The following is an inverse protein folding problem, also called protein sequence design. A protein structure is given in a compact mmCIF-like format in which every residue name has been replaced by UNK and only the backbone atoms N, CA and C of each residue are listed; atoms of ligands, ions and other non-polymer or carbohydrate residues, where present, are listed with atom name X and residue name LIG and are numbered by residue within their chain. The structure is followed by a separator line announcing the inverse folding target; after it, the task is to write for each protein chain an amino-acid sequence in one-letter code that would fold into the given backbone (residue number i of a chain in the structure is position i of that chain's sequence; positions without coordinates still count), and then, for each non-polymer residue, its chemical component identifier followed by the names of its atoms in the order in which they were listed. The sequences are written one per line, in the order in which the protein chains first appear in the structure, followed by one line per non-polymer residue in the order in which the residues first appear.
data_IF_853564950417
#
_entry.id   IF_853564950417
#
_cell.length_a   1.000
_cell.length_b   1.000
_cell.length_c   1.000
_cell.angle_alpha   90.00
_cell.angle_beta   90.00
_cell.angle_gamma   90.00
#
_symmetry.space_group_name_H-M   'P 1'
#
loop_
_entity.id
_entity.type
_entity.pdbx_description
1 polymer ?
#
# COMPACT_ATOMS: atom_id res chain seq x y z
N UNK A 1 30.76 -16.80 -4.94
CA UNK A 1 29.89 -18.04 -5.41
C UNK A 1 29.27 -18.70 -5.15
N UNK A 2 27.81 -18.39 -4.81
CA UNK A 2 27.09 -19.59 -4.07
C UNK A 2 25.55 -20.23 -5.46
N UNK A 3 25.94 -20.98 -5.60
CA UNK A 3 24.88 -21.39 -6.80
C UNK A 3 23.73 -21.82 -6.15
N UNK A 4 22.48 -21.17 -6.44
CA UNK A 4 21.27 -21.52 -6.01
C UNK A 4 20.83 -22.25 -6.73
N UNK A 5 19.82 -23.47 -5.83
CA UNK A 5 19.50 -24.66 -6.70
C UNK A 5 17.60 -24.19 -7.49
N UNK A 6 17.91 -24.85 -8.67
CA UNK A 6 16.74 -24.64 -9.78
C UNK A 6 15.80 -25.41 -9.22
N UNK A 7 14.69 -25.08 -8.63
CA UNK A 7 13.51 -26.18 -8.00
C UNK A 7 12.86 -25.77 -9.25
N UNK A 8 12.58 -27.03 -9.72
CA UNK A 8 11.04 -28.05 -10.70
C UNK A 8 10.28 -27.49 -10.02
N UNK A 9 9.30 -27.01 -10.76
CA UNK A 9 7.93 -27.17 -10.08
C UNK A 9 7.14 -28.06 -11.03
N UNK A 10 7.18 -29.24 -10.48
CA UNK A 10 5.93 -30.30 -10.89
C UNK A 10 4.91 -30.36 -10.83
N UNK A 11 4.22 -29.84 -11.80
CA UNK A 11 2.58 -29.86 -11.94
C UNK A 11 1.67 -31.00 -12.33
N UNK A 12 1.02 -31.45 -11.19
CA UNK A 12 0.70 -32.51 -11.28
C UNK A 12 -1.40 -32.53 -12.03
N UNK A 13 -0.89 -32.81 -13.18
CA UNK A 13 -2.43 -33.05 -14.00
C UNK A 13 -3.10 -34.00 -13.15
N UNK A 14 -4.57 -33.64 -12.98
CA UNK A 14 -5.47 -34.23 -12.31
C UNK A 14 -6.40 -34.78 -13.34
N UNK A 15 -6.11 -35.93 -13.70
CA UNK A 15 -6.99 -36.65 -14.80
C UNK A 15 -8.32 -37.28 -14.19
N UNK A 16 -9.60 -36.79 -15.04
CA UNK A 16 -10.53 -37.38 -14.10
C UNK A 16 -11.29 -38.33 -14.94
N UNK A 17 -11.32 -39.40 -14.31
CA UNK A 17 -12.05 -40.34 -14.85
C UNK A 17 -13.24 -40.79 -14.94
N UNK A 18 -14.32 -40.87 -16.22
CA UNK A 18 -15.46 -41.05 -15.78
C UNK A 18 -15.79 -42.12 -16.15
N UNK A 19 -16.27 -43.34 -15.71
CA UNK A 19 -16.91 -44.84 -16.03
C UNK A 19 -18.45 -44.38 -16.16
N UNK A 20 -19.03 -44.75 -17.19
CA UNK A 20 -20.18 -45.45 -16.99
C UNK A 20 -20.74 -46.02 -18.47
N UNK A 21 -21.24 -47.49 -18.86
CA UNK A 21 -21.84 -48.31 -18.60
C UNK A 21 -22.56 -48.49 -19.89
N UNK A 22 -22.09 -49.90 -20.50
CA UNK A 22 -22.75 -51.04 -20.73
C UNK A 22 -23.89 -50.87 -21.95
N UNK A 23 -24.05 -51.41 -23.19
CA UNK A 23 -24.21 -52.99 -23.17
C UNK A 23 -24.55 -53.02 -25.02
N UNK A 24 -24.10 -54.06 -25.36
CA UNK A 24 -25.44 -55.32 -26.08
C UNK A 24 -24.70 -55.18 -27.74
N UNK A 25 -24.37 -56.22 -28.17
CA UNK A 25 -24.33 -56.65 -29.14
C UNK A 25 -24.46 -56.56 -30.61
N UNK A 26 -23.82 -56.65 -31.34
CA UNK A 26 -24.11 -58.32 -32.67
C UNK A 26 -22.66 -58.20 -33.59
N UNK A 27 -22.27 -59.27 -33.97
CA UNK A 27 -21.94 -59.92 -35.27
C UNK A 27 -21.07 -59.33 -36.73
N UNK A 28 -19.46 -59.87 -36.89
CA UNK A 28 -19.31 -60.66 -38.19
C UNK A 28 -19.44 -59.29 -39.02
N UNK A 29 -18.04 -58.27 -39.34
CA UNK A 29 -17.75 -59.05 -41.04
C UNK A 29 -16.32 -59.25 -41.12
N UNK A 30 -15.93 -60.04 -41.54
CA UNK A 30 -14.16 -60.53 -41.80
C UNK A 30 -14.07 -59.46 -43.22
N UNK A 31 -12.72 -58.87 -43.00
CA UNK A 31 -12.14 -57.58 -43.86
C UNK A 31 -10.82 -57.91 -43.81
N UNK A 32 -9.95 -58.73 -44.34
CA UNK A 32 -8.57 -58.03 -44.81
C UNK A 32 -8.28 -56.67 -45.17
N UNK A 33 -7.13 -56.24 -44.28
CA UNK A 33 -6.51 -55.34 -44.71
C UNK A 33 -5.09 -55.32 -44.04
N UNK A 34 -4.23 -54.66 -44.89
CA UNK A 34 -2.57 -55.10 -44.87
C UNK A 34 -2.25 -54.53 -43.78
N UNK A 35 -0.80 -55.33 -43.66
CA UNK A 35 -0.03 -54.26 -42.84
C UNK A 35 0.18 -52.96 -43.54
N UNK A 36 0.01 -51.78 -42.30
CA UNK A 36 0.06 -50.77 -42.50
C UNK A 36 1.54 -50.54 -41.27
N UNK A 37 3.22 -50.56 -41.82
CA UNK A 37 4.27 -50.43 -41.39
C UNK A 37 3.61 -49.01 -40.68
N UNK A 38 3.89 -49.39 -39.38
CA UNK A 38 3.38 -47.94 -38.30
C UNK A 38 4.79 -47.53 -37.93
N UNK A 39 5.01 -46.49 -38.70
CA UNK A 39 6.04 -45.39 -38.48
C UNK A 39 5.31 -45.19 -36.85
N UNK A 40 6.31 -44.89 -36.22
CA UNK A 40 7.04 -44.17 -34.73
C UNK A 40 6.63 -43.09 -34.93
N UNK A 41 5.48 -42.25 -34.65
CA UNK A 41 5.24 -40.91 -34.82
C UNK A 41 6.29 -41.01 -32.72
N UNK A 42 7.47 -40.40 -32.74
CA UNK A 42 8.01 -39.56 -31.74
C UNK A 42 7.16 -38.34 -31.27
N UNK A 43 6.30 -38.38 -30.86
CA UNK A 43 5.84 -37.00 -30.58
C UNK A 43 6.78 -36.34 -29.37
N UNK A 44 8.00 -35.80 -29.97
CA UNK A 44 9.03 -34.93 -29.71
C UNK A 44 8.31 -34.17 -28.78
N UNK A 45 8.15 -33.94 -27.42
CA UNK A 45 7.75 -32.82 -26.46
C UNK A 45 8.53 -31.70 -26.90
N UNK A 46 7.59 -30.87 -27.36
CA UNK A 46 8.27 -29.28 -27.29
C UNK A 46 8.18 -29.05 -26.02
N UNK A 47 9.68 -29.00 -25.63
CA UNK A 47 9.66 -28.30 -24.18
C UNK A 47 8.86 -26.73 -24.55
N UNK A 48 8.13 -26.08 -23.54
CA UNK A 48 7.99 -25.27 -23.42
C UNK A 48 8.78 -24.07 -23.38
N UNK A 49 9.47 -22.94 -24.02
CA UNK A 49 10.27 -22.09 -23.61
C UNK A 49 10.29 -21.37 -21.94
N UNK A 50 11.21 -21.66 -21.16
CA UNK A 50 11.65 -20.79 -19.50
C UNK A 50 11.17 -19.63 -20.52
N UNK A 51 10.61 -18.93 -20.08
CA UNK A 51 10.77 -16.98 -20.50
C UNK A 51 10.77 -16.65 -18.44
N UNK A 52 12.03 -15.66 -18.79
CA UNK A 52 11.96 -14.44 -17.90
C UNK A 52 12.03 -13.16 -18.12
N UNK A 53 11.44 -12.37 -17.27
CA UNK A 53 11.22 -11.38 -18.00
C UNK A 53 10.59 -11.14 -19.39
N UNK A 54 9.88 -12.60 -20.21
CA UNK A 54 9.31 -12.48 -21.56
C UNK A 54 10.36 -12.29 -22.32
N UNK A 55 11.87 -12.61 -22.11
CA UNK A 55 12.67 -13.51 -22.55
C UNK A 55 12.79 -15.03 -22.23
N UNK A 56 13.12 -15.46 -23.83
CA UNK A 56 13.41 -16.86 -23.61
C UNK A 56 14.51 -16.84 -22.98
N UNK A 57 14.87 -17.74 -22.00
CA UNK A 57 16.28 -18.11 -21.44
C UNK A 57 17.09 -19.52 -22.71
N UNK A 58 16.60 -20.10 -22.70
CA UNK A 58 17.47 -21.12 -23.11
C UNK A 58 18.48 -20.87 -24.00
N UNK A 59 18.65 -19.96 -25.10
CA UNK A 59 20.06 -19.37 -25.83
C UNK A 59 21.13 -18.58 -24.86
N UNK A 60 20.66 -18.29 -23.42
CA UNK A 60 21.28 -17.84 -22.78
C UNK A 60 22.11 -18.03 -21.69
N UNK A 61 23.04 -17.62 -21.26
CA UNK A 61 23.49 -18.01 -19.34
C UNK A 61 23.01 -16.53 -18.98
N UNK A 62 21.99 -17.16 -17.73
CA UNK A 62 21.33 -16.30 -17.29
C UNK A 62 22.32 -15.74 -15.67
N UNK A 63 22.04 -14.62 -15.62
CA UNK A 63 23.02 -14.16 -13.73
C UNK A 63 22.34 -12.91 -13.48
N UNK A 64 22.71 -12.69 -12.37
CA UNK A 64 21.50 -12.31 -11.69
C UNK A 64 22.96 -11.45 -10.53
N UNK A 65 22.91 -9.71 -9.76
CA UNK A 65 23.80 -9.68 -9.68
C UNK A 65 23.24 -7.92 -8.96
N UNK A 66 23.52 -7.37 -8.04
CA UNK A 66 23.28 -5.88 -7.53
C UNK A 66 24.06 -4.74 -7.79
N UNK A 67 23.11 -3.40 -8.29
CA UNK A 67 23.74 -2.35 -8.35
C UNK A 67 24.91 -2.12 -7.00
N UNK A 68 25.99 -1.46 -7.33
CA UNK A 68 26.80 -1.34 -6.04
C UNK A 68 27.17 0.11 -5.92
N UNK A 69 27.34 0.50 -4.47
CA UNK A 69 27.52 2.09 -4.38
C UNK A 69 28.06 2.62 -5.36
N UNK A 70 27.72 3.67 -6.16
CA UNK A 70 28.43 4.69 -6.63
C UNK A 70 28.43 3.88 -8.37
N UNK A 71 27.73 3.04 -8.26
CA UNK A 71 27.77 2.47 -9.74
C UNK A 71 26.94 3.42 -10.50
N UNK A 72 26.98 2.95 -11.77
CA UNK A 72 26.62 3.48 -13.03
C UNK A 72 26.32 2.29 -14.04
N UNK A 73 24.70 2.74 -14.75
CA UNK A 73 24.60 1.29 -16.02
C UNK A 73 25.69 1.74 -17.07
N UNK A 74 26.76 2.79 -17.14
CA UNK A 74 27.49 2.62 -17.89
C UNK A 74 28.33 1.94 -17.89
N UNK A 75 28.69 1.76 -16.32
CA UNK A 75 30.04 1.20 -16.13
C UNK A 75 29.40 -0.37 -15.65
N UNK A 76 28.53 -0.30 -15.59
CA UNK A 76 27.84 -2.06 -15.77
C UNK A 76 27.95 -2.73 -17.39
N UNK A 77 27.12 -1.49 -17.99
CA UNK A 77 27.32 -2.09 -19.56
C UNK A 77 28.62 -2.44 -19.96
N UNK A 78 29.79 -1.40 -19.82
CA UNK A 78 31.18 -1.51 -20.03
C UNK A 78 32.17 -2.72 -19.92
N UNK A 79 31.74 -2.91 -18.85
CA UNK A 79 32.61 -4.05 -17.88
C UNK A 79 32.19 -5.46 -18.87
N UNK A 80 30.75 -5.34 -19.08
CA UNK A 80 29.92 -6.42 -20.27
C UNK A 80 30.12 -6.73 -21.30
N UNK A 81 31.19 -5.61 -21.94
CA UNK A 81 31.34 -5.64 -23.43
C UNK A 81 30.56 -4.32 -24.29
N UNK A 82 29.75 -3.91 -23.98
CA UNK A 82 28.97 -2.58 -24.41
C UNK A 82 30.01 -1.60 -24.34
N UNK A 83 29.69 -0.99 -25.93
CA UNK A 83 30.54 -0.16 -26.00
C UNK A 83 29.97 1.37 -26.12
N UNK A 84 31.32 2.48 -25.48
CA UNK A 84 30.98 3.37 -25.54
C UNK A 84 29.37 3.93 -26.60
N UNK A 85 30.00 3.79 -27.46
CA UNK A 85 29.15 4.58 -28.65
C UNK A 85 27.38 4.07 -28.36
N UNK A 86 27.28 2.50 -27.56
CA UNK A 86 26.16 2.01 -27.57
C UNK A 86 25.39 2.74 -26.52
N UNK A 87 26.04 2.62 -25.33
CA UNK A 87 25.96 3.38 -24.57
C UNK A 87 24.88 5.07 -24.15
N UNK A 88 25.89 5.90 -25.23
CA UNK A 88 25.26 7.21 -25.58
C UNK A 88 23.77 7.01 -26.35
N UNK A 89 23.87 5.88 -27.18
CA UNK A 89 22.78 5.74 -27.54
C UNK A 89 21.34 5.53 -26.80
N UNK A 90 21.66 4.06 -25.98
CA UNK A 90 20.86 4.20 -24.81
C UNK A 90 20.30 5.61 -24.27
N UNK A 91 21.32 6.18 -23.51
CA UNK A 91 21.38 7.30 -22.70
C UNK A 91 20.24 8.08 -22.56
N UNK A 92 20.49 8.90 -24.61
CA UNK A 92 19.37 9.82 -25.44
C UNK A 92 17.64 8.83 -25.50
N UNK A 93 17.86 7.83 -25.57
CA UNK A 93 16.38 7.18 -25.47
C UNK A 93 15.96 6.98 -24.34
N UNK A 94 16.83 6.74 -23.10
CA UNK A 94 16.32 6.32 -21.89
C UNK A 94 15.34 7.34 -21.24
N UNK A 95 15.67 8.73 -21.06
CA UNK A 95 14.79 9.69 -20.77
C UNK A 95 13.46 10.14 -20.46
N UNK A 96 13.23 9.39 -21.47
CA UNK A 96 11.40 9.03 -21.69
C UNK A 96 11.08 8.01 -21.10
N UNK A 97 11.79 6.84 -20.67
CA UNK A 97 11.68 5.48 -20.41
C UNK A 97 11.92 5.08 -19.03
N UNK A 98 13.25 4.64 -18.49
CA UNK A 98 13.90 5.06 -17.42
C UNK A 98 15.08 5.52 -17.80
N UNK A 99 15.01 6.92 -16.99
CA UNK A 99 16.45 7.39 -16.88
C UNK A 99 17.69 6.45 -16.77
N UNK A 100 19.06 6.70 -17.15
CA UNK A 100 19.82 5.82 -16.63
C UNK A 100 20.50 6.30 -15.15
N UNK A 101 20.19 7.64 -15.19
CA UNK A 101 20.73 7.88 -14.01
C UNK A 101 19.89 8.03 -12.47
N UNK A 102 18.75 7.26 -12.42
CA UNK A 102 17.85 6.81 -11.63
C UNK A 102 17.99 5.11 -11.14
N UNK A 103 19.11 4.65 -11.70
CA UNK A 103 19.38 3.41 -11.14
C UNK A 103 19.84 3.75 -9.49
N UNK A 104 19.81 2.53 -8.33
CA UNK A 104 19.97 2.85 -6.99
C UNK A 104 20.94 1.26 -6.79
N UNK A 105 22.01 1.90 -5.95
CA UNK A 105 22.19 1.02 -5.19
C UNK A 105 21.09 -0.05 -4.73
N UNK A 106 22.09 -1.63 -4.32
CA UNK A 106 20.98 -2.63 -4.34
C UNK A 106 20.04 -3.21 -4.71
N UNK A 107 19.17 -2.53 -5.59
CA UNK A 107 18.49 -2.94 -7.03
C UNK A 107 19.21 -4.36 -7.91
N UNK A 108 18.51 -5.21 -8.03
CA UNK A 108 19.26 -6.49 -8.94
C UNK A 108 18.90 -5.97 -9.79
N UNK A 109 19.91 -6.38 -10.83
CA UNK A 109 19.88 -6.94 -12.24
C UNK A 109 19.92 -8.06 -12.81
N UNK A 110 19.64 -8.63 -13.92
CA UNK A 110 19.98 -9.41 -14.60
C UNK A 110 20.34 -9.63 -15.92
N UNK A 111 21.34 -10.36 -16.35
CA UNK A 111 22.11 -9.83 -17.38
C UNK A 111 21.40 -11.82 -18.22
N UNK A 112 21.49 -11.66 -19.54
CA UNK A 112 21.24 -12.27 -20.45
C UNK A 112 22.65 -12.45 -21.30
N UNK A 113 23.57 -13.60 -21.70
CA UNK A 113 24.53 -13.43 -22.07
C UNK A 113 24.31 -14.56 -22.85
N UNK A 114 24.80 -14.22 -24.34
CA UNK A 114 24.42 -15.60 -25.57
C UNK A 114 25.88 -15.80 -25.51
N UNK A 115 26.55 -17.34 -26.08
CA UNK A 115 27.92 -17.55 -26.49
C UNK A 115 28.08 -17.31 -28.30
N UNK A 116 29.01 -16.82 -28.17
CA UNK A 116 29.75 -16.78 -29.45
C UNK A 116 30.51 -17.57 -30.16
N UNK A 117 31.09 -18.11 -30.82
CA UNK A 117 31.72 -18.12 -32.01
C UNK A 117 32.62 -17.28 -32.39
N UNK A 118 33.75 -16.91 -32.88
CA UNK A 118 34.43 -15.85 -34.02
C UNK A 118 35.80 -16.13 -33.87
N UNK A 119 36.45 -15.44 -35.11
CA UNK A 119 38.03 -15.61 -35.16
C UNK A 119 38.62 -15.15 -34.06
N UNK A 120 38.44 -15.04 -32.91
CA UNK A 120 38.92 -15.16 -31.59
C UNK A 120 38.80 -16.04 -30.26
N UNK A 121 37.99 -16.65 -30.71
CA UNK A 121 37.37 -17.45 -29.61
C UNK A 121 36.08 -17.88 -29.51
N UNK A 122 35.46 -18.64 -28.93
CA UNK A 122 34.69 -18.42 -27.76
C UNK A 122 34.23 -17.62 -26.91
N UNK A 123 33.26 -17.05 -26.48
CA UNK A 123 33.19 -16.14 -25.31
C UNK A 123 31.77 -15.27 -25.40
N UNK A 124 31.50 -14.92 -24.44
CA UNK A 124 30.20 -14.55 -24.20
C UNK A 124 29.64 -12.49 -24.48
N UNK A 125 28.56 -12.42 -25.35
CA UNK A 125 28.18 -11.55 -25.73
C UNK A 125 26.98 -11.15 -24.58
N UNK A 126 26.73 -10.05 -23.91
CA UNK A 126 25.54 -9.15 -23.51
C UNK A 126 24.44 -8.82 -24.36
N UNK A 127 22.88 -9.45 -24.68
CA UNK A 127 22.08 -9.62 -25.26
C UNK A 127 20.93 -8.50 -24.55
N UNK A 128 20.55 -8.75 -23.39
CA UNK A 128 19.80 -8.09 -22.60
C UNK A 128 20.51 -8.16 -20.88
N UNK A 129 20.13 -6.94 -20.88
CA UNK A 129 20.53 -6.00 -19.17
C UNK A 129 18.76 -5.56 -18.43
N UNK A 130 18.29 -6.91 -17.68
CA UNK A 130 17.09 -6.00 -16.59
C UNK A 130 17.05 -5.48 -15.52
N UNK A 131 16.77 -4.63 -15.30
CA UNK A 131 16.95 -3.44 -14.37
C UNK A 131 15.61 -3.59 -13.24
N UNK A 132 15.93 -3.77 -11.98
CA UNK A 132 14.73 -4.13 -11.15
C UNK A 132 14.24 -2.50 -10.53
N UNK A 133 13.37 -2.08 -10.78
CA UNK A 133 13.19 -0.74 -10.51
C UNK A 133 12.56 -0.39 -8.88
N UNK A 134 11.71 -1.77 -8.82
CA UNK A 134 10.45 -1.90 -7.57
C UNK A 134 10.46 -3.16 -7.80
N UNK A 135 9.65 -3.90 -7.03
CA UNK A 135 8.82 -5.60 -6.84
C UNK A 135 8.56 -5.74 -7.80
N UNK A 136 7.66 -4.92 -9.06
CA UNK A 136 6.70 -5.52 -10.02
C UNK A 136 7.38 -4.66 -11.27
N UNK A 137 7.93 -3.59 -11.45
CA UNK A 137 8.35 -2.76 -12.45
C UNK A 137 10.15 -2.88 -12.94
N UNK A 138 10.17 -3.31 -13.97
CA UNK A 138 11.93 -3.16 -14.37
C UNK A 138 11.82 -2.85 -15.68
N UNK A 139 13.15 -2.24 -16.21
CA UNK A 139 13.66 -1.49 -17.42
C UNK A 139 14.32 -2.74 -18.02
N UNK A 140 14.30 -3.44 -19.18
CA UNK A 140 14.86 -3.98 -19.96
C UNK A 140 15.86 -2.87 -21.32
N UNK A 141 17.26 -3.36 -21.22
CA UNK A 141 18.28 -2.85 -21.93
C UNK A 141 18.61 -4.02 -22.85
N UNK A 142 18.13 -3.71 -23.81
CA UNK A 142 18.58 -4.57 -25.15
C UNK A 142 19.79 -4.27 -26.32
N UNK A 143 20.78 -5.25 -26.44
CA UNK A 143 21.65 -4.88 -27.22
C UNK A 143 22.13 -6.23 -28.72
N UNK A 144 20.86 -6.28 -28.96
CA UNK A 144 21.15 -7.39 -30.17
C UNK A 144 21.46 -6.77 -31.04
N UNK A 145 22.87 -7.64 -32.00
CA UNK A 145 23.31 -7.32 -33.21
C UNK A 145 23.73 -5.42 -32.97
N UNK A 146 23.75 -4.53 -33.97
CA UNK A 146 24.02 -3.10 -33.52
C UNK A 146 22.84 -2.66 -33.03
N UNK A 147 21.65 -3.30 -32.81
CA UNK A 147 20.41 -2.37 -32.08
C UNK A 147 20.50 -2.21 -30.77
N UNK A 148 19.98 -1.10 -30.25
CA UNK A 148 20.29 -0.55 -28.78
C UNK A 148 17.98 0.19 -28.85
N UNK A 149 18.08 -0.80 -27.71
CA UNK A 149 16.32 -0.82 -27.07
C UNK A 149 16.44 -0.72 -25.52
N UNK A 150 15.53 0.12 -25.02
CA UNK A 150 15.06 -0.17 -24.22
C UNK A 150 13.18 0.45 -24.11
N UNK A 151 12.78 -0.76 -22.83
CA UNK A 151 11.45 -0.92 -22.34
C UNK A 151 11.47 -0.60 -20.99
N UNK A 152 9.79 -0.53 -20.80
CA UNK A 152 9.51 -0.40 -19.36
C UNK A 152 8.57 -1.24 -18.95
N UNK A 153 8.14 -2.41 -18.26
CA UNK A 153 7.66 -3.06 -18.07
C UNK A 153 7.07 -3.90 -16.39
N UNK A 154 6.28 -4.61 -16.30
CA UNK A 154 5.50 -4.84 -15.18
C UNK A 154 5.59 -6.29 -15.40
N UNK A 155 5.96 -6.98 -13.68
CA UNK A 155 5.57 -8.47 -13.93
C UNK A 155 4.30 -8.83 -13.56
N UNK A 156 3.78 -9.96 -14.39
CA UNK A 156 2.46 -10.03 -13.97
C UNK A 156 1.36 -10.40 -12.39
N UNK A 157 0.59 -9.53 -12.10
CA UNK A 157 0.40 -9.31 -10.50
C UNK A 157 -0.87 -10.58 -10.60
N UNK A 158 -0.59 -11.41 -9.70
CA UNK A 158 -2.24 -12.12 -9.13
C UNK A 158 -2.36 -11.33 -7.88
N UNK A 159 -3.89 -11.32 -7.62
CA UNK A 159 -4.39 -10.96 -6.18
C UNK A 159 -4.69 -12.36 -5.61
N UNK A 160 -4.65 -12.80 -4.25
CA UNK A 160 -5.41 -13.90 -3.34
C UNK A 160 -6.26 -13.44 -2.64
N UNK A 161 -7.63 -13.55 -2.35
CA UNK A 161 -8.27 -13.33 -1.69
C UNK A 161 -7.69 -13.52 0.01
N UNK A 162 -7.65 -12.83 0.92
CA UNK A 162 -6.79 -13.46 2.50
C UNK A 162 -8.14 -12.81 3.61
N UNK A 163 -7.85 -13.57 5.04
CA UNK A 163 -9.03 -13.22 6.06
C UNK A 163 -7.63 -13.10 7.06
N UNK A 164 -6.92 -12.16 7.44
CA UNK A 164 -6.11 -12.27 8.35
C UNK A 164 -6.77 -12.14 9.51
N UNK A 165 -6.20 -12.61 10.65
CA UNK A 165 -6.67 -11.75 12.53
C UNK A 165 -5.78 -12.59 13.25
N UNK A 166 -5.08 -12.12 13.66
CA UNK A 166 -4.06 -11.67 14.85
C UNK A 166 -4.43 -11.22 16.34
N UNK A 167 -4.21 -11.27 17.17
CA UNK A 167 -4.00 -11.25 18.82
C UNK A 167 -2.76 -10.45 18.87
N UNK A 168 -2.73 -9.09 19.52
CA UNK A 168 -1.79 -8.23 19.52
C UNK A 168 -1.27 -8.44 20.97
N UNK A 169 0.24 -8.90 21.25
CA UNK A 169 0.95 -9.31 22.62
C UNK A 169 1.76 -8.10 22.88
N UNK A 170 2.33 -6.76 22.16
CA UNK A 170 2.88 -5.81 22.22
C UNK A 170 2.21 -4.70 21.03
N UNK A 171 2.68 -4.72 19.71
CA UNK A 171 1.81 -4.08 18.86
C UNK A 171 1.22 -4.43 17.84
N UNK A 172 0.31 -3.80 16.87
CA UNK A 172 -0.30 -3.94 15.73
C UNK A 172 0.50 -4.42 14.95
N UNK A 173 2.14 -3.65 14.69
CA UNK A 173 3.55 -4.09 13.76
C UNK A 173 3.60 -5.55 14.03
N UNK A 174 3.75 -5.95 15.58
CA UNK A 174 4.31 -7.09 15.76
C UNK A 174 3.70 -8.27 15.30
N UNK A 175 2.10 -8.07 15.90
CA UNK A 175 1.57 -9.26 16.06
C UNK A 175 1.20 -9.49 14.24
N UNK A 176 1.05 -8.66 13.27
CA UNK A 176 1.20 -8.92 11.85
C UNK A 176 2.72 -9.71 11.42
N UNK A 177 3.94 -9.32 11.68
CA UNK A 177 4.64 -10.06 11.18
C UNK A 177 5.19 -11.60 12.62
N UNK A 178 4.45 -11.40 13.16
CA UNK A 178 4.34 -12.96 14.16
C UNK A 178 3.32 -13.86 12.97
N UNK A 179 2.34 -13.42 12.20
CA UNK A 179 1.46 -14.37 11.37
C UNK A 179 2.22 -14.13 10.27
N UNK A 180 3.33 -13.82 9.66
CA UNK A 180 3.70 -13.85 8.29
C UNK A 180 2.73 -12.91 7.49
N UNK A 181 1.98 -12.06 7.90
CA UNK A 181 1.29 -10.96 7.01
C UNK A 181 2.07 -9.98 6.39
N UNK A 182 1.61 -9.42 5.67
CA UNK A 182 2.31 -8.31 4.40
C UNK A 182 2.53 -7.39 5.20
N UNK A 183 3.79 -6.52 5.65
CA UNK A 183 4.12 -6.01 6.69
C UNK A 183 2.93 -4.60 5.99
N UNK A 184 2.70 -3.98 4.80
CA UNK A 184 1.99 -3.35 4.34
C UNK A 184 0.90 -3.55 5.12
N UNK A 185 0.28 -4.05 5.36
CA UNK A 185 -1.21 -4.31 5.79
C UNK A 185 -1.22 -3.27 7.35
N UNK A 186 0.03 -3.24 8.12
CA UNK A 186 -0.27 -2.65 9.70
C UNK A 186 -0.82 -0.92 9.37
N UNK A 187 -0.11 -0.47 7.79
CA UNK A 187 -0.51 0.57 7.71
C UNK A 187 -1.90 1.19 7.30
N UNK A 188 -2.26 0.06 6.83
CA UNK A 188 -3.87 -0.35 6.24
C UNK A 188 -4.96 0.10 7.02
N UNK A 189 -4.56 -1.09 8.28
CA UNK A 189 -5.42 -0.98 9.70
C UNK A 189 -4.75 0.44 9.91
N UNK A 190 -3.87 0.72 10.82
CA UNK A 190 -3.76 1.92 11.24
C UNK A 190 -4.64 3.25 10.34
N UNK A 191 -4.73 2.93 9.00
CA UNK A 191 -5.38 4.37 8.47
C UNK A 191 -6.57 3.90 8.08
N UNK A 192 -6.93 2.88 8.24
CA UNK A 192 -8.87 2.57 8.50
C UNK A 192 -9.40 3.16 9.92
N UNK A 193 -8.17 2.81 11.04
CA UNK A 193 -8.91 2.67 12.90
C UNK A 193 -8.16 4.11 13.19
N UNK A 194 -7.07 4.91 12.59
CA UNK A 194 -7.07 6.03 12.79
C UNK A 194 -7.59 7.24 13.96
N UNK A 195 -8.81 6.52 13.42
CA UNK A 195 -10.32 7.82 13.86
C UNK A 195 -10.70 7.23 15.32
N UNK A 196 -10.68 5.74 15.09
CA UNK A 196 -11.85 5.46 16.44
C UNK A 196 -10.79 4.33 17.01
N UNK A 197 -9.63 4.18 17.08
CA UNK A 197 -8.36 2.95 18.03
C UNK A 197 -7.73 4.61 18.07
N UNK A 198 -7.66 4.31 19.34
CA UNK A 198 -6.34 4.80 20.31
C UNK A 198 -5.00 3.86 19.49
N UNK A 199 -4.56 3.83 19.00
CA UNK A 199 -3.04 2.73 18.85
C UNK A 199 -1.78 3.22 19.42
N UNK A 200 -2.11 4.09 20.43
CA UNK A 200 -0.99 4.70 21.58
C UNK A 200 -1.46 3.70 22.74
N UNK A 201 -2.19 3.44 22.68
CA UNK A 201 -3.51 2.36 24.03
C UNK A 201 -3.17 1.30 23.93
N UNK A 202 -2.84 0.32 22.53
CA UNK A 202 -3.16 -0.73 22.26
C UNK A 202 -2.29 -1.64 23.36
N UNK A 203 -3.40 -3.00 23.91
CA UNK A 203 -2.77 -3.66 25.16
C UNK A 203 -2.72 -5.31 24.67
N UNK A 204 -1.84 -6.06 25.21
CA UNK A 204 -1.85 -7.04 25.39
C UNK A 204 -3.71 -7.89 25.61
N UNK A 205 -3.79 -8.77 24.41
CA UNK A 205 -5.08 -9.19 23.84
C UNK A 205 -6.23 -8.46 23.75
N UNK A 206 -5.85 -7.03 23.02
CA UNK A 206 -6.56 -6.76 21.65
C UNK A 206 -6.10 -7.24 20.42
N UNK A 207 -6.86 -7.79 19.09
CA UNK A 207 -7.36 -8.31 18.53
C UNK A 207 -7.85 -7.79 17.22
N UNK A 208 -7.25 -7.80 15.75
CA UNK A 208 -7.94 -7.12 14.86
C UNK A 208 -8.20 -8.71 13.64
N UNK A 209 -8.98 -7.96 13.00
CA UNK A 209 -9.55 -9.08 11.20
C UNK A 209 -9.31 -7.95 10.23
N UNK A 210 -9.02 -8.78 8.72
CA UNK A 210 -8.98 -7.77 8.06
C UNK A 210 -9.36 -8.87 6.52
N UNK A 211 -10.26 -8.51 5.78
CA UNK A 211 -10.79 -9.43 4.57
C UNK A 211 -9.48 -8.43 3.76
N UNK A 212 -8.72 -8.76 2.62
CA UNK A 212 -8.08 -8.10 1.96
C UNK A 212 -7.98 -9.05 0.39
N UNK A 213 -7.56 -8.66 -0.51
CA UNK A 213 -6.57 -8.80 -1.61
C UNK A 213 -4.92 -8.67 -1.07
N UNK A 214 -4.31 -10.19 -1.32
CA UNK A 214 -2.39 -9.89 -1.24
C UNK A 214 -2.41 -9.80 -3.09
N UNK A 215 -1.22 -9.15 -3.46
CA UNK A 215 -0.41 -9.09 -4.74
C UNK A 215 0.46 -9.93 -4.65
N UNK A 216 0.93 -10.98 -5.32
CA UNK A 216 1.79 -11.77 -5.87
C UNK A 216 2.51 -10.95 -7.36
N UNK A 217 3.60 -11.55 -7.35
CA UNK A 217 4.21 -11.63 -8.43
C UNK A 217 5.11 -13.08 -8.11
N UNK A 218 4.47 -13.85 -9.41
CA UNK A 218 4.79 -15.65 -9.06
C UNK A 218 4.21 -15.93 -7.50
N UNK A 219 5.39 -16.44 -6.47
CA UNK A 219 5.46 -16.59 -4.93
C UNK A 219 5.95 -15.65 -4.20
N UNK A 220 6.16 -14.53 -5.28
CA UNK A 220 6.25 -13.34 -3.99
C UNK A 220 5.27 -12.40 -4.11
N UNK A 221 4.95 -12.32 -2.29
CA UNK A 221 4.02 -11.18 -1.71
C UNK A 221 4.70 -9.57 -2.34
N UNK A 222 3.84 -8.86 -3.04
CA UNK A 222 4.49 -7.72 -3.53
C UNK A 222 3.41 -6.30 -3.18
N UNK A 223 2.77 -6.80 -2.20
CA UNK A 223 1.65 -5.73 -1.56
C UNK A 223 0.52 -6.39 -1.30
N UNK A 224 -0.33 -5.30 -0.72
CA UNK A 224 -1.79 -5.38 -0.08
C UNK A 224 -2.68 -4.70 -1.29
N UNK A 225 -3.71 -5.54 -1.84
CA UNK A 225 -4.51 -4.51 -2.77
C UNK A 225 -6.09 -4.18 -1.91
N UNK A 226 -7.41 -4.27 -2.41
CA UNK A 226 -8.15 -4.04 -1.83
C UNK A 226 -8.45 -4.68 -0.81
N UNK A 227 -9.00 -3.78 0.45
CA UNK A 227 -9.72 -3.94 1.72
C UNK A 227 -11.38 -4.20 1.27
N UNK A 228 -11.87 -5.45 1.88
CA UNK A 228 -13.09 -5.41 1.49
C UNK A 228 -13.95 -5.75 3.51
N UNK A 229 -12.87 -5.25 4.29
CA UNK A 229 -13.59 -4.95 5.66
C UNK A 229 -12.18 -5.26 6.43
N UNK A 230 -12.79 -4.40 7.91
CA UNK A 230 -11.93 -4.61 8.85
C UNK A 230 -12.60 -4.93 10.09
N UNK A 231 -12.41 -5.15 11.13
CA UNK A 231 -12.35 -4.73 12.71
C UNK A 231 -11.33 -5.13 13.55
N UNK A 232 -11.50 -3.77 14.66
CA UNK A 232 -10.33 -4.18 15.90
C UNK A 232 -11.32 -4.04 16.68
N UNK A 233 -11.02 -4.84 17.61
CA UNK A 233 -10.92 -5.57 19.24
C UNK A 233 -10.21 -4.83 20.10
N UNK A 234 -10.92 -4.01 21.40
CA UNK A 234 -9.94 -4.10 22.25
C UNK A 234 -10.90 -4.20 23.96
N UNK A 235 -10.64 -4.94 24.30
CA UNK A 235 -11.63 -5.48 25.49
C UNK A 235 -12.33 -6.24 24.94
N UNK A 236 -13.70 -5.67 25.47
CA UNK A 236 -14.80 -6.20 24.91
C UNK A 236 -16.06 -5.40 24.22
N UNK A 237 -14.90 -4.33 23.49
CA UNK A 237 -15.62 -3.30 22.03
C UNK A 237 -15.07 -4.31 20.94
N UNK A 238 -15.99 -4.11 20.03
CA UNK A 238 -15.13 -4.22 18.44
C UNK A 238 -15.89 -3.17 17.91
N UNK A 239 -14.90 -2.99 17.13
CA UNK A 239 -15.49 -1.65 15.91
C UNK A 239 -14.72 -1.91 14.67
N UNK A 240 -15.78 -2.44 13.73
CA UNK A 240 -16.27 -2.74 12.49
C UNK A 240 -15.65 -1.64 11.74
N UNK A 241 -15.07 -1.76 10.89
CA UNK A 241 -15.10 -1.14 9.22
C UNK A 241 -15.41 -1.28 8.05
N UNK A 242 -16.23 -1.09 7.34
CA UNK A 242 -17.15 -1.65 6.46
C UNK A 242 -17.04 -0.93 5.55
N UNK A 243 -16.27 -0.95 4.53
CA UNK A 243 -16.29 -0.28 3.68
C UNK A 243 -17.48 0.11 2.35
N UNK A 244 -17.62 1.56 2.02
CA UNK A 244 -19.01 1.56 1.15
C UNK A 244 -18.93 3.05 0.77
N UNK A 245 -19.13 2.95 -1.16
CA UNK A 245 -18.79 3.62 -1.65
C UNK A 245 -20.35 4.90 -1.82
N UNK A 246 -20.07 6.10 -2.20
CA UNK A 246 -21.34 7.06 -2.61
C UNK A 246 -21.18 7.02 -3.88
N UNK A 247 -22.52 8.07 -4.43
CA UNK A 247 -22.80 7.78 -5.81
C UNK A 247 -21.19 8.39 -6.43
N UNK A 248 -20.53 8.88 -6.23
CA UNK A 248 -19.66 9.90 -6.85
C UNK A 248 -18.29 8.15 -6.91
N UNK A 249 -18.84 7.23 -6.27
CA UNK A 249 -17.43 6.13 -6.41
C UNK A 249 -16.52 6.16 -5.14
N UNK A 250 -16.77 7.04 -3.96
CA UNK A 250 -15.44 7.28 -3.16
C UNK A 250 -15.91 6.72 -2.09
N UNK A 251 -15.33 5.49 -1.67
CA UNK A 251 -15.31 4.51 -0.55
C UNK A 251 -14.49 5.07 1.01
N UNK A 252 -15.52 5.45 1.79
CA UNK A 252 -15.33 5.28 2.93
C UNK A 252 -15.79 4.07 3.85
N UNK A 253 -15.40 4.31 5.27
CA UNK A 253 -15.61 3.08 6.43
C UNK A 253 -16.30 3.84 7.61
N UNK A 254 -17.40 2.78 7.09
CA UNK A 254 -18.67 2.89 8.39
C UNK A 254 -18.37 1.90 9.72
N UNK A 255 -18.82 2.02 10.70
CA UNK A 255 -19.13 1.39 11.78
C UNK A 255 -20.09 0.07 11.54
N UNK A 256 -20.51 -0.66 12.33
CA UNK A 256 -21.92 -1.53 12.71
C UNK A 256 -22.91 -1.00 12.47
N UNK A 257 -23.21 -0.03 13.22
CA UNK A 257 -24.59 1.11 13.30
C UNK A 257 -24.35 1.83 11.62
N UNK A 258 -23.63 1.70 10.70
CA UNK A 258 -23.70 3.03 9.41
C UNK A 258 -23.36 4.41 10.12
N UNK A 259 -22.32 4.69 10.88
CA UNK A 259 -21.66 5.74 11.52
C UNK A 259 -20.20 5.63 10.98
N UNK A 260 -20.24 7.00 10.47
CA UNK A 260 -18.76 7.00 9.54
C UNK A 260 -17.86 6.61 10.99
N UNK A 261 -16.55 5.95 10.19
CA UNK A 261 -15.50 6.27 11.30
C UNK A 261 -14.78 6.97 11.19
N UNK A 262 -14.64 7.91 9.95
CA UNK A 262 -14.26 9.38 10.09
C UNK A 262 -14.93 9.97 11.38
N UNK A 263 -13.76 10.83 11.95
CA UNK A 263 -14.21 11.66 13.13
C UNK A 263 -14.07 13.00 11.98
N UNK A 264 -15.15 14.19 12.93
CA UNK A 264 -14.96 15.74 12.09
C UNK A 264 -13.68 15.83 12.71
N UNK A 265 -12.92 15.45 13.96
CA UNK A 265 -11.66 16.12 14.50
C UNK A 265 -10.79 14.85 14.51
N UNK A 266 -9.17 15.04 14.20
CA UNK A 266 -8.40 13.94 14.61
C UNK A 266 -7.93 14.29 16.21
N UNK A 267 -8.06 12.91 17.00
CA UNK A 267 -7.82 13.11 19.07
C UNK A 267 -6.77 13.47 18.79
N UNK A 268 -5.50 13.91 18.16
CA UNK A 268 -4.18 14.99 18.42
C UNK A 268 -3.59 15.13 17.05
N UNK A 269 -3.31 16.18 16.84
CA UNK A 269 -2.62 17.03 15.68
C UNK A 269 -0.83 16.51 15.53
N UNK A 270 -0.62 15.51 16.14
CA UNK A 270 0.93 14.87 16.07
C UNK A 270 0.96 13.92 16.77
N UNK A 271 2.18 13.09 16.78
CA UNK A 271 2.42 11.92 17.67
C UNK A 271 3.18 12.62 18.45
N UNK A 272 2.98 12.57 19.90
CA UNK A 272 3.80 13.17 21.02
C UNK A 272 4.13 12.36 22.07
N UNK A 273 5.09 12.69 22.73
CA UNK A 273 5.70 11.47 24.02
C UNK A 273 4.88 11.47 25.35
N UNK A 274 4.45 12.87 25.28
CA UNK A 274 3.81 12.92 26.85
C UNK A 274 2.69 14.60 26.59
N UNK A 275 1.66 14.54 27.43
CA UNK A 275 1.34 15.99 27.45
C UNK A 275 2.13 16.84 28.72
N UNK A 276 2.58 17.61 28.64
CA UNK A 276 3.08 18.75 29.40
C UNK A 276 2.23 19.58 30.41
N UNK A 277 1.59 20.18 29.49
CA UNK A 277 0.80 21.36 30.52
C UNK A 277 -1.22 21.36 29.99
N UNK A 278 -1.95 21.10 30.58
CA UNK A 278 -3.33 20.71 30.67
C UNK A 278 -3.91 21.77 30.50
N UNK A 279 -5.34 22.07 29.46
CA UNK A 279 -6.02 22.94 29.42
C UNK A 279 -6.43 23.84 30.85
N UNK A 280 -6.23 25.03 31.60
CA UNK A 280 -6.40 25.37 32.39
C UNK A 280 -6.73 27.42 32.61
N UNK A 281 -8.15 27.75 33.05
CA UNK A 281 -8.18 28.89 33.39
C UNK A 281 -7.69 29.46 34.01
N UNK A 282 -6.58 28.94 35.44
CA UNK A 282 -5.74 29.40 36.02
C UNK A 282 -4.33 28.73 36.56
N UNK A 283 -3.25 29.18 35.89
CA UNK A 283 -2.11 28.24 36.39
C UNK A 283 -0.61 29.33 36.23
N UNK A 284 0.45 29.03 37.04
CA UNK A 284 1.68 29.78 37.63
C UNK A 284 2.14 29.52 35.93
N UNK A 285 2.22 30.86 35.47
CA UNK A 285 3.15 30.60 34.11
C UNK A 285 4.81 30.42 34.65
N UNK A 286 5.04 29.82 33.59
CA UNK A 286 6.33 28.71 33.63
C UNK A 286 7.52 29.83 34.02
N UNK A 287 7.54 30.91 32.73
CA UNK A 287 8.40 31.86 32.54
C UNK A 287 8.29 33.38 33.57
N UNK A 288 6.68 33.69 33.17
CA UNK A 288 6.38 35.04 33.98
C UNK A 288 6.41 35.40 35.22
N UNK A 289 5.98 33.67 35.83
CA UNK A 289 5.91 33.67 37.49
C UNK A 289 4.58 34.59 37.64
N UNK A 290 3.53 34.34 36.73
CA UNK A 290 2.29 34.97 37.09
C UNK A 290 1.39 34.17 36.74
N UNK A 291 -0.03 34.13 37.52
CA UNK A 291 -1.16 33.22 37.26
C UNK A 291 -1.99 33.87 35.59
N UNK A 292 -1.86 33.26 35.16
CA UNK A 292 -2.57 33.41 33.49
C UNK A 292 -2.98 31.93 32.76
N UNK A 293 -4.42 32.09 32.48
CA UNK A 293 -4.77 30.93 31.81
C UNK A 293 -3.88 30.17 30.68
N UNK A 294 -3.92 28.94 30.35
CA UNK A 294 -3.84 28.14 29.59
C UNK A 294 -4.78 27.93 28.85
N UNK A 295 -5.49 28.26 27.77
CA UNK A 295 -6.26 28.18 27.15
C UNK A 295 -6.03 26.68 25.56
N UNK A 296 -4.97 26.12 26.37
CA UNK A 296 -5.02 24.89 25.21
C UNK A 296 -4.14 23.79 25.66
N UNK A 297 -3.65 22.98 24.86
CA UNK A 297 -2.68 21.41 25.65
C UNK A 297 -1.41 21.43 25.13
N UNK A 298 -0.93 21.39 26.00
CA UNK A 298 0.95 21.68 25.42
C UNK A 298 1.42 19.89 25.09
N UNK A 299 1.81 19.78 23.71
CA UNK A 299 1.66 18.24 23.55
C UNK A 299 3.45 18.15 23.39
N UNK A 300 4.29 17.76 23.93
CA UNK A 300 5.83 17.38 24.46
C UNK A 300 6.01 16.66 23.13
N UNK A 301 6.80 17.17 21.95
CA UNK A 301 7.60 16.27 21.02
C UNK A 301 8.88 16.64 20.62
N UNK A 302 9.75 15.62 19.93
CA UNK A 302 10.94 16.65 19.18
C UNK A 302 10.73 17.85 18.16
N UNK A 303 11.90 18.66 18.52
CA UNK A 303 11.90 19.54 17.37
C UNK A 303 11.37 19.37 16.02
N UNK A 304 10.91 18.99 15.16
CA UNK A 304 10.43 19.20 13.89
C UNK A 304 9.57 17.73 13.16
N UNK A 305 8.90 17.39 14.71
CA UNK A 305 7.67 16.06 14.70
C UNK A 305 6.82 16.97 13.52
N UNK A 306 6.33 15.91 12.73
CA UNK A 306 4.79 16.75 11.95
C UNK A 306 3.41 16.77 12.58
N UNK A 307 3.13 18.04 12.24
CA UNK A 307 2.32 18.72 13.05
C UNK A 307 1.00 18.60 11.49
N UNK A 308 0.08 18.38 11.94
CA UNK A 308 -1.12 17.97 10.99
C UNK A 308 -2.44 18.46 11.19
N UNK A 309 -2.82 18.99 10.06
CA UNK A 309 -4.51 19.48 10.63
C UNK A 309 -5.47 18.60 10.71
N UNK A 310 -5.86 18.84 12.19
CA UNK A 310 -7.28 18.16 13.22
C UNK A 310 -8.24 17.78 12.25
N UNK A 311 -8.58 18.83 11.24
CA UNK A 311 -10.23 18.63 10.66
C UNK A 311 -9.96 19.22 9.34
N UNK A 312 -10.76 19.29 8.31
CA UNK A 312 -10.70 19.68 6.90
C UNK A 312 -11.23 21.58 7.06
N UNK A 313 -10.88 22.24 6.44
CA UNK A 313 -10.83 23.83 6.87
C UNK A 313 -9.98 24.22 6.03
N UNK A 314 -9.81 25.98 6.40
CA UNK A 314 -9.55 26.97 5.33
C UNK A 314 -8.23 27.70 6.78
N UNK A 315 -7.07 27.48 6.43
CA UNK A 315 -6.13 28.32 6.90
C UNK A 315 -6.68 30.32 6.92
N UNK A 316 -6.88 30.25 8.46
CA UNK A 316 -7.57 31.68 8.62
C UNK A 316 -6.26 32.86 9.07
N UNK A 317 -4.97 32.22 9.80
CA UNK A 317 -3.71 32.92 9.96
C UNK A 317 -2.62 31.91 9.68
N UNK A 318 -1.47 32.29 9.05
CA UNK A 318 -0.13 31.82 9.16
C UNK A 318 1.06 32.72 9.24
N UNK A 319 1.84 32.66 10.55
CA UNK A 319 2.81 33.69 10.56
C UNK A 319 3.11 33.96 11.97
N UNK A 320 3.93 35.00 12.67
CA UNK A 320 4.35 35.56 13.61
C UNK A 320 2.65 35.46 14.32
N UNK A 321 3.07 35.06 15.90
CA UNK A 321 1.73 35.25 16.56
C UNK A 321 2.10 35.84 17.89
N UNK A 322 3.35 36.38 17.91
CA UNK A 322 3.59 37.10 19.30
C UNK A 322 4.52 36.06 20.11
N UNK A 323 3.91 35.92 21.32
CA UNK A 323 4.17 35.03 22.52
C UNK A 323 3.91 33.49 22.03
N UNK A 324 2.69 33.16 21.04
CA UNK A 324 3.13 31.67 20.55
C UNK A 324 3.99 31.55 19.20
N UNK A 325 4.68 32.73 18.84
CA UNK A 325 5.79 32.56 17.76
C UNK A 325 5.22 32.00 16.48
N UNK A 326 5.23 31.09 15.75
CA UNK A 326 5.22 30.66 14.61
C UNK A 326 3.90 30.12 15.05
N UNK A 327 2.83 30.43 13.91
CA UNK A 327 1.25 30.12 15.10
C UNK A 327 0.76 29.74 12.84
N UNK A 328 -0.14 28.83 13.23
CA UNK A 328 -0.97 28.48 12.33
C UNK A 328 -2.60 28.54 13.08
N UNK A 329 -3.73 29.21 12.60
CA UNK A 329 -4.72 29.23 13.24
C UNK A 329 -6.00 28.56 11.78
N UNK A 330 -6.67 27.16 12.18
CA UNK A 330 -7.49 26.68 10.81
C UNK A 330 -8.80 26.90 11.07
N UNK A 331 -9.65 27.50 10.27
CA UNK A 331 -11.55 27.36 10.65
C UNK A 331 -11.50 26.56 10.02
N UNK A 332 -12.80 25.51 10.89
CA UNK A 332 -13.14 24.25 10.59
C UNK A 332 -14.78 24.58 10.11
N UNK A 333 -15.86 23.79 9.64
CA UNK A 333 -17.02 23.71 9.90
C UNK A 333 -17.78 23.86 11.08
N UNK A 334 -19.01 24.13 11.35
CA UNK A 334 -19.68 24.04 12.54
C UNK A 334 -19.41 24.90 13.86
N UNK A 335 -18.82 26.31 13.27
CA UNK A 335 -18.45 27.18 14.18
C UNK A 335 -16.94 26.69 14.93
N UNK A 336 -16.15 25.63 14.50
CA UNK A 336 -14.99 24.97 14.98
C UNK A 336 -13.62 26.34 14.37
N UNK A 337 -12.52 26.65 15.31
CA UNK A 337 -11.49 26.75 15.03
C UNK A 337 -10.15 26.07 15.79
N UNK A 338 -9.14 25.97 14.99
CA UNK A 338 -8.01 25.75 15.91
C UNK A 338 -6.63 26.31 15.42
N UNK A 339 -6.04 26.12 16.86
CA UNK A 339 -4.84 27.04 16.89
C UNK A 339 -3.43 25.92 17.13
N UNK A 340 -2.43 26.36 16.09
CA UNK A 340 -1.18 25.72 16.40
C UNK A 340 0.06 26.31 16.79
N UNK A 341 0.66 26.69 17.92
CA UNK A 341 1.48 27.50 18.22
C UNK A 341 2.47 27.34 18.66
N UNK A 342 4.13 27.81 18.47
CA UNK A 342 5.57 27.26 18.62
C UNK A 342 6.11 26.38 17.72
N UNK A 343 5.31 26.65 16.42
CA UNK A 343 6.05 25.70 15.16
C UNK A 343 7.32 26.25 14.93
N UNK A 344 8.32 25.21 14.56
CA UNK A 344 9.41 25.66 13.55
C UNK A 344 8.97 26.57 12.51
N UNK A 345 8.32 25.92 11.65
CA UNK A 345 7.76 26.15 10.26
C UNK A 345 6.72 25.70 9.74
N UNK A 346 6.17 26.45 8.73
CA UNK A 346 4.89 25.76 7.97
C UNK A 346 5.13 24.65 7.05
N UNK A 347 4.73 23.89 6.72
CA UNK A 347 4.76 22.75 5.83
C UNK A 347 4.64 23.95 4.37
N UNK A 348 5.16 23.48 3.28
CA UNK A 348 4.60 23.82 1.72
C UNK A 348 3.81 24.13 1.49
N UNK A 349 3.75 25.40 0.74
CA UNK A 349 2.28 25.74 0.10
C UNK A 349 1.26 26.41 1.41
N UNK A 350 1.27 25.80 2.60
CA UNK A 350 0.32 26.18 4.08
C UNK A 350 0.75 28.17 3.70
N UNK A 351 -0.32 28.88 3.77
CA UNK A 351 -0.54 30.07 3.91
C UNK A 351 -2.20 30.56 4.00
N UNK A 352 -2.37 31.72 4.56
CA UNK A 352 -3.64 31.92 4.50
C UNK A 352 -4.61 32.39 3.62
N UNK A 353 -5.54 32.02 3.57
CA UNK A 353 -6.70 31.56 2.57
C UNK A 353 -6.81 29.81 1.73
N UNK A 354 -5.49 28.84 2.24
CA UNK A 354 -5.09 27.44 1.96
C UNK A 354 -6.25 26.75 2.54
N UNK A 355 -6.95 25.82 1.83
CA UNK A 355 -7.94 24.71 2.02
C UNK A 355 -7.02 23.61 2.60
N UNK A 356 -7.18 23.41 3.94
CA UNK A 356 -6.61 21.70 4.36
C UNK A 356 -7.51 20.77 4.60
N UNK A 357 -6.91 19.60 3.99
CA UNK A 357 -7.87 18.59 4.33
C UNK A 357 -7.30 17.90 5.58
N UNK A 358 -8.25 17.33 6.68
CA UNK A 358 -7.81 16.48 7.80
C UNK A 358 -6.85 15.75 7.34
N UNK A 359 -6.06 15.38 9.07
CA UNK A 359 -4.36 14.78 8.79
C UNK A 359 -3.35 15.36 7.48
N UNK A 360 -3.95 16.73 6.39
CA UNK A 360 -2.64 17.26 5.64
C UNK A 360 -1.80 17.76 6.92
N UNK A 361 -0.73 17.30 6.54
CA UNK A 361 0.91 18.58 6.73
C UNK A 361 0.64 19.90 6.90
N UNK A 362 0.56 20.42 8.04
CA UNK A 362 0.46 21.69 7.65
C UNK A 362 2.03 22.62 8.20
N UNK A 363 2.18 21.61 9.19
CA UNK A 363 3.54 22.37 10.11
C UNK A 363 4.85 21.07 11.05
N UNK A 364 5.48 22.09 11.78
CA UNK A 364 6.37 21.20 12.37
C UNK A 364 6.94 21.77 13.64
N UNK A 365 6.32 21.05 14.80
CA UNK A 365 7.27 21.10 15.84
C UNK A 365 8.51 22.05 16.74
N UNK A 366 8.41 23.03 17.34
CA UNK A 366 9.35 23.94 17.20
C UNK A 366 9.42 24.67 18.62
N UNK A 367 10.22 25.31 18.91
CA UNK A 367 9.65 26.24 20.12
C UNK A 367 10.07 28.04 20.07
N UNK A 368 9.41 28.21 19.08
CA UNK A 368 9.33 29.89 18.58
C UNK A 368 8.56 30.80 19.77
N UNK A 369 9.04 31.53 19.79
CA UNK A 369 7.97 32.67 20.53
C UNK A 369 8.21 32.13 22.42
N UNK A 370 7.43 32.40 23.27
CA UNK A 370 7.53 32.71 24.62
C UNK A 370 7.54 30.85 25.50
N UNK A 371 8.67 30.21 24.62
CA UNK A 371 8.02 28.48 25.23
C UNK A 371 9.36 28.30 26.00
N UNK A 372 9.51 27.08 26.70
CA UNK A 372 10.38 26.67 27.98
C UNK A 372 11.00 25.23 26.99
N UNK A 373 10.89 24.98 25.66
CA UNK A 373 10.98 23.67 24.89
C UNK A 373 10.47 23.33 23.98
N UNK A 374 10.71 22.38 23.58
CA UNK A 374 10.04 21.85 21.92
C UNK A 374 8.82 21.14 22.53
N UNK A 375 8.22 21.77 22.49
CA UNK A 375 6.38 21.06 22.35
C UNK A 375 5.21 22.02 21.01
N UNK A 376 4.56 21.47 21.21
CA UNK A 376 2.97 21.34 20.52
C UNK A 376 1.70 22.52 21.63
N UNK A 377 1.48 24.31 21.32
CA UNK A 377 0.85 24.59 21.96
C UNK A 377 -0.50 24.29 21.29
N UNK A 378 -1.48 22.97 21.41
CA UNK A 378 -2.46 22.98 21.17
C UNK A 378 -4.26 23.61 21.21
N UNK A 379 -4.79 24.29 20.67
CA UNK A 379 -6.07 25.24 21.55
C UNK A 379 -7.25 25.12 20.50
N UNK A 380 -8.14 24.99 20.64
CA UNK A 380 -9.72 24.60 19.93
C UNK A 380 -10.54 25.64 20.69
N UNK A 381 -11.53 26.82 19.66
CA UNK A 381 -12.51 27.52 19.85
C UNK A 381 -13.73 27.37 19.29
N UNK A 382 -14.73 27.13 20.33
CA UNK A 382 -16.09 27.03 19.36
C UNK A 382 -16.77 27.96 19.62
N UNK A 383 -17.00 28.62 18.29
CA UNK A 383 -18.24 29.81 17.93
C UNK A 383 -17.07 31.44 18.67
N UNK A 384 -15.71 30.87 19.06
CA UNK A 384 -15.24 31.78 19.45
C UNK A 384 -14.69 31.69 20.73
N UNK A 385 -15.40 30.95 21.92
CA UNK A 385 -14.99 30.65 23.14
C UNK A 385 -13.92 29.28 23.13
N UNK A 386 -12.90 29.81 23.75
CA UNK A 386 -12.08 28.23 24.05
C UNK A 386 -12.21 27.14 24.83
N UNK A 387 -12.03 26.06 24.56
CA UNK A 387 -12.79 25.09 24.99
C UNK A 387 -11.47 24.21 25.13
N UNK A 388 -11.49 22.99 26.28
CA UNK A 388 -10.30 21.86 26.89
C UNK A 388 -10.05 20.92 25.29
N UNK A 389 -9.58 21.14 24.68
CA UNK A 389 -9.11 20.07 23.47
C UNK A 389 -9.06 18.23 24.17
N UNK A 390 -8.87 18.32 25.20
CA UNK A 390 -8.87 16.79 25.51
C UNK A 390 -10.84 15.94 25.66
N UNK A 391 -11.51 17.37 26.05
CA UNK A 391 -12.91 17.24 26.43
C UNK A 391 -13.47 17.37 25.48
N UNK A 392 -13.22 17.62 23.94
CA UNK A 392 -14.20 18.25 22.69
C UNK A 392 -14.43 16.41 22.54
N UNK A 393 -15.88 16.26 22.36
CA UNK A 393 -16.68 14.85 22.08
C UNK A 393 -16.00 14.96 20.89
N UNK A 394 -15.56 13.44 20.27
CA UNK A 394 -15.22 13.67 18.72
C UNK A 394 -16.89 13.13 18.21
N UNK A 395 -17.74 13.93 17.53
CA UNK A 395 -18.96 13.47 17.24
C UNK A 395 -18.28 12.71 15.40
N UNK A 396 -19.13 11.37 14.91
CA UNK A 396 -18.98 10.79 14.24
C UNK A 396 -19.17 11.78 12.60
N UNK A 397 -18.75 11.65 11.97
CA UNK A 397 -18.85 12.70 10.43
C UNK A 397 -20.70 12.22 10.43
N UNK A 398 -21.31 12.70 9.16
CA UNK A 398 -22.75 12.41 8.99
C UNK A 398 -22.75 10.91 9.01
N UNK A 399 -24.07 10.30 9.36
CA UNK A 399 -24.26 8.84 9.20
C UNK A 399 -24.65 8.49 7.87
N UNK A 400 -24.64 7.28 7.73
CA UNK A 400 -24.90 6.78 6.44
C UNK A 400 -26.01 7.43 6.11
N UNK A 401 -26.41 7.77 4.89
CA UNK A 401 -27.55 8.61 3.92
C UNK A 401 -28.98 7.59 3.90
N UNK A 402 -30.15 7.19 4.45
CA UNK A 402 -31.13 6.31 4.56
C UNK A 402 -31.12 5.50 3.04
N UNK A 403 -30.90 6.83 2.04
CA UNK A 403 -31.50 5.77 0.80
C UNK A 403 -30.12 4.36 -0.09
N UNK A 404 -29.30 4.41 1.15
CA UNK A 404 -28.14 3.28 1.32
C UNK A 404 -28.06 2.35 2.36
N UNK A 405 -29.14 2.40 3.31
CA UNK A 405 -29.13 1.74 4.79
C UNK A 405 -29.08 -0.16 4.46
N UNK A 406 -30.18 -0.29 3.18
CA UNK A 406 -30.46 -1.54 2.49
C UNK A 406 -29.35 -2.10 2.84
N UNK A 407 -28.59 -1.91 1.20
CA UNK A 407 -27.33 -2.12 0.67
C UNK A 407 -26.42 -2.21 1.48
N UNK A 408 -25.86 -1.27 2.36
CA UNK A 408 -25.24 -1.28 3.54
C UNK A 408 -24.83 -2.75 4.77
N UNK A 409 -26.40 -2.73 4.68
CA UNK A 409 -26.66 -4.04 5.73
C UNK A 409 -26.72 -4.87 5.29
N UNK A 410 -26.88 -5.36 4.02
CA UNK A 410 -26.68 -6.69 3.40
C UNK A 410 -25.07 -7.08 3.32
N UNK A 411 -24.29 -5.96 3.02
CA UNK A 411 -23.03 -5.79 2.80
C UNK A 411 -21.88 -6.26 3.88
N UNK A 412 -22.82 -5.30 5.19
CA UNK A 412 -21.93 -5.53 6.35
C UNK A 412 -22.12 -7.23 6.81
N UNK A 413 -23.41 -7.96 6.64
CA UNK A 413 -23.75 -8.95 7.14
C UNK A 413 -22.52 -10.02 6.50
N UNK A 414 -22.91 -10.29 5.29
CA UNK A 414 -21.88 -10.49 4.51
C UNK A 414 -20.22 -10.76 4.62
N UNK A 415 -19.73 -8.86 4.89
CA UNK A 415 -18.53 -9.53 5.93
C UNK A 415 -18.36 -9.44 7.05
N UNK A 416 -19.08 -9.82 7.88
CA UNK A 416 -19.50 -10.48 9.37
C UNK A 416 -19.22 -12.28 8.99
N UNK A 417 -19.75 -12.24 8.29
CA UNK A 417 -20.68 -13.99 7.84
C UNK A 417 -18.78 -14.54 7.31
N UNK A 418 -18.27 -13.67 6.88
CA UNK A 418 -16.81 -14.15 5.92
C UNK A 418 -16.08 -13.87 7.18
N UNK A 419 -15.85 -13.23 8.02
CA UNK A 419 -15.14 -13.32 9.42
C UNK A 419 -15.26 -14.60 10.04
N UNK A 420 -16.54 -15.15 10.38
CA UNK A 420 -16.93 -16.20 11.10
C UNK A 420 -16.85 -17.25 10.23
N UNK A 421 -16.50 -17.47 9.14
CA UNK A 421 -16.44 -18.28 8.34
C UNK A 421 -17.44 -19.13 7.71
N UNK A 422 -19.18 -18.42 8.28
CA UNK A 422 -20.49 -18.87 8.27
C UNK A 422 -20.82 -18.77 6.32
N UNK A 423 -19.97 -17.69 6.16
CA UNK A 423 -20.41 -17.35 4.73
C UNK A 423 -20.72 -18.43 3.63
N UNK A 424 -22.02 -18.76 3.03
CA UNK A 424 -22.23 -20.21 2.26
C UNK A 424 -21.51 -20.32 1.04
N UNK A 425 -20.47 -21.62 0.93
CA UNK A 425 -19.67 -22.08 0.07
C UNK A 425 -19.09 -21.36 -0.90
N UNK A 426 -18.20 -20.37 -0.53
CA UNK A 426 -17.41 -19.50 -1.36
C UNK A 426 -18.17 -17.89 -1.91
N UNK A 427 -18.95 -17.47 -1.02
CA UNK A 427 -19.37 -16.29 -1.49
C UNK A 427 -18.69 -15.20 -0.75
N UNK A 428 -17.66 -14.83 -1.02
CA UNK A 428 -17.05 -13.75 -0.30
C UNK A 428 -17.55 -12.33 -0.77
N UNK A 429 -17.19 -11.08 -0.18
CA UNK A 429 -17.46 -10.17 -0.99
C UNK A 429 -16.66 -9.49 -1.70
N UNK A 430 -17.33 -8.95 -2.89
CA UNK A 430 -16.79 -8.40 -4.00
C UNK A 430 -16.57 -7.15 -4.33
N UNK A 431 -16.05 -6.90 -5.17
CA UNK A 431 -15.89 -5.03 -5.06
C UNK A 431 -17.24 -4.91 -5.38
N UNK A 432 -18.01 -5.54 -6.20
CA UNK A 432 -19.57 -4.86 -6.74
C UNK A 432 -20.12 -4.43 -5.31
N UNK A 433 -20.10 -5.37 -4.71
CA UNK A 433 -20.90 -5.52 -3.26
C UNK A 433 -20.50 -3.63 -2.01
N UNK A 434 -19.33 -3.76 -2.41
CA UNK A 434 -18.89 -1.72 -1.52
C UNK A 434 -19.36 -1.11 -2.48
N UNK A 435 -19.21 -0.61 -4.09
CA UNK A 435 -20.09 -0.33 -4.78
C UNK A 435 -21.90 -0.29 -5.23
N UNK A 436 -22.28 -1.07 -3.92
CA UNK A 436 -23.72 -1.51 -4.45
C UNK A 436 -23.87 -1.48 -6.13
N UNK A 437 -23.02 -2.07 -7.06
CA UNK A 437 -23.66 -2.48 -8.64
C UNK A 437 -24.13 -3.55 -8.75
N UNK A 438 -24.71 -3.70 -9.09
CA UNK A 438 -25.84 -4.67 -9.94
C UNK A 438 -25.10 -5.77 -10.67
N UNK A 439 -25.07 -6.99 -10.63
CA UNK A 439 -24.70 -8.29 -11.68
C UNK A 439 -24.71 -7.91 -13.12
N UNK A 440 -25.39 -7.01 -13.40
CA UNK A 440 -25.69 -6.50 -14.96
C UNK A 440 -24.89 -5.81 -15.12
N UNK A 441 -24.06 -5.05 -14.71
CA UNK A 441 -23.53 -3.56 -14.64
C UNK A 441 -22.20 -3.68 -14.83
N UNK A 442 -21.33 -4.53 -14.21
CA UNK A 442 -20.04 -5.32 -14.64
C UNK A 442 -19.53 -5.74 -16.02
N UNK A 443 -20.51 -5.85 -17.11
CA UNK A 443 -20.46 -6.21 -18.40
C UNK A 443 -19.78 -4.84 -18.89
N UNK A 444 -20.03 -3.80 -18.94
CA UNK A 444 -20.31 -2.90 -20.05
C UNK A 444 -18.85 -1.74 -19.86
N UNK A 445 -17.41 -2.13 -19.05
CA UNK A 445 -16.89 -1.83 -18.88
C UNK A 445 -15.53 -1.90 -19.53
N UNK A 446 -15.84 -3.04 -20.58
CA UNK A 446 -14.41 -3.55 -21.20
C UNK A 446 -14.92 -2.76 -22.77
N UNK A 447 -14.38 -1.69 -23.12
CA UNK A 447 -14.41 -1.21 -24.37
C UNK A 447 -13.01 -0.12 -24.40
#
# INVERSE_FOLDING_TARGET
MKRLPIFTASLLALMAMACGGNSSDNENNHGEFGDFDGEEYTDSLIEEPVLLYGIDTTPYTVTTDSVRSGETVGGILGRNGISARKVDRLDKMADTVFPLRDIRADKAYTMFKRTVQDSTGEHEVLDYLVYQINNTDYATFAFVGDSVAITRSSLPITTTRNVARAEITSSLWGAIMAQNLPYALAAEVEDIFKWSVDFFGIQAGDSFGVIYDEKFTGDKSVGVGRIYGAYFKSGSKTTYAIPFADDNGRVSYWDYDGKSLKRQMLKAPLKYTRISSKFTHKRLHPVHRVYRPHLGVDYAAPMGTPVHSVADGTVIKAGWGGGGGNTIYIKHAGGLQTGYLHLKSFAKGIKVGSKVSQGQLIGYVGSTGTSTGPHLDYRIWQNGTPIDPLKVTQQPQEPLPSKYRADFELLRDRIISEFEGTAPGGDHVTEDDIYHRQPSDSLTVAK
#
